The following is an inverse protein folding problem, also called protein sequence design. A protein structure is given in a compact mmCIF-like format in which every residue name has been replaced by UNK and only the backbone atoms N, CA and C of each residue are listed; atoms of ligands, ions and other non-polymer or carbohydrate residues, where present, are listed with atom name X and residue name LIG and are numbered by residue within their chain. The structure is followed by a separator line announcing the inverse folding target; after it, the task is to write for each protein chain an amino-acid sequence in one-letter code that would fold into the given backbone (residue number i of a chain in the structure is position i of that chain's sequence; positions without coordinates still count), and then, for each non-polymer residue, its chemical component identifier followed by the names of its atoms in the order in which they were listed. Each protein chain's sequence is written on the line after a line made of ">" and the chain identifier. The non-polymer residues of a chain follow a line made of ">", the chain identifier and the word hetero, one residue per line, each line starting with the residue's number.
data_IF_781885184121
#
_entry.id   IF_781885184121
#
_cell.length_a   1.000
_cell.length_b   1.000
_cell.length_c   1.000
_cell.angle_alpha   90.00
_cell.angle_beta   90.00
_cell.angle_gamma   90.00
#
_symmetry.space_group_name_H-M   'P 1'
#
loop_
_entity.id
_entity.type
_entity.pdbx_description
1 polymer ?
#
# COMPACT_ATOMS: atom_id res chain seq x y z
N UNK A 1 -6.60 -18.56 6.34
CA UNK A 1 -6.85 -18.01 5.37
C UNK A 1 -5.48 -16.65 4.72
N UNK A 2 -5.45 -17.20 3.97
CA UNK A 2 -4.02 -16.47 2.96
C UNK A 2 -4.99 -14.95 2.80
N UNK A 3 -4.26 -13.70 3.25
CA UNK A 3 -4.45 -12.89 1.80
C UNK A 3 -4.93 -13.09 0.88
N UNK A 4 -5.33 -12.33 -0.19
CA UNK A 4 -5.19 -11.97 -1.90
C UNK A 4 -5.57 -10.50 -2.08
N UNK A 5 -4.62 -10.14 -2.93
CA UNK A 5 -5.17 -8.87 -3.57
C UNK A 5 -6.43 -8.71 -4.18
N UNK A 6 -7.20 -7.75 -3.89
CA UNK A 6 -8.61 -7.43 -4.66
C UNK A 6 -8.60 -5.89 -5.19
N UNK A 7 -9.04 -6.47 -6.38
CA UNK A 7 -8.74 -4.63 -7.57
C UNK A 7 -10.01 -4.09 -7.43
N UNK A 8 -10.25 -2.45 -7.15
CA UNK A 8 -11.45 -2.04 -7.34
C UNK A 8 -11.51 -1.06 -8.26
N UNK A 9 -12.05 -0.63 -8.92
CA UNK A 9 -12.11 0.29 -9.78
C UNK A 9 -13.34 1.37 -9.80
N UNK A 10 -13.37 2.51 -10.16
CA UNK A 10 -13.36 4.16 -9.76
C UNK A 10 -13.53 4.80 -10.86
N UNK A 11 -14.60 6.18 -10.64
CA UNK A 11 -14.47 7.10 -11.27
C UNK A 11 -14.39 8.27 -10.73
N UNK A 12 -13.28 8.82 -10.77
CA UNK A 12 -12.81 10.70 -10.71
C UNK A 12 -12.68 11.36 -11.57
N UNK A 13 -13.13 12.28 -11.75
CA UNK A 13 -12.74 13.14 -13.06
C UNK A 13 -13.09 12.90 -14.36
N UNK A 14 -13.38 12.29 -14.52
CA UNK A 14 -14.53 11.78 -15.77
C UNK A 14 -13.65 10.78 -16.19
N UNK A 15 -12.62 9.63 -15.43
CA UNK A 15 -11.49 9.15 -15.78
C UNK A 15 -11.39 7.52 -14.84
N UNK A 16 -10.98 6.35 -15.19
CA UNK A 16 -11.16 5.10 -14.36
C UNK A 16 -9.51 5.11 -13.83
N UNK A 17 -9.61 4.81 -12.45
CA UNK A 17 -8.69 4.43 -12.35
C UNK A 17 -9.08 3.84 -11.22
N UNK A 18 -7.83 2.48 -10.59
CA UNK A 18 -7.58 1.49 -9.92
C UNK A 18 -6.62 1.31 -8.83
N UNK A 19 -7.46 0.70 -7.59
CA UNK A 19 -6.57 0.91 -6.88
C UNK A 19 -6.76 -0.98 -6.15
N UNK A 20 -5.88 -1.22 -5.59
CA UNK A 20 -6.01 -2.70 -4.83
C UNK A 20 -5.87 -2.77 -3.48
N UNK A 21 -6.78 -3.19 -2.46
CA UNK A 21 -6.70 -3.95 -0.95
C UNK A 21 -6.26 -5.48 -0.89
N UNK A 22 -5.56 -5.71 -0.12
CA UNK A 22 -5.17 -6.96 0.39
C UNK A 22 -6.11 -6.94 1.61
N UNK A 23 -6.97 -8.01 1.85
CA UNK A 23 -8.33 -8.76 2.18
C UNK A 23 -7.92 -10.57 2.42
N UNK A 24 -8.84 -10.80 3.76
CA UNK A 24 -9.23 -12.46 2.88
C UNK A 24 -10.25 -12.94 2.62
N UNK A 25 -11.00 -12.10 2.03
CA UNK A 25 -12.16 -12.60 1.38
C UNK A 25 -12.80 -10.90 0.93
N UNK A 26 -13.80 -10.99 -0.47
CA UNK A 26 -14.36 -9.92 -0.97
C UNK A 26 -14.89 -8.70 0.38
N UNK A 27 -15.45 -9.31 1.17
CA UNK A 27 -16.47 -9.12 2.04
C UNK A 27 -15.18 -7.63 3.07
N UNK A 28 -14.36 -8.39 3.90
CA UNK A 28 -13.23 -7.68 4.01
C UNK A 28 -12.82 -6.99 3.11
N UNK A 29 -12.91 -6.87 1.77
CA UNK A 29 -11.95 -5.90 0.89
C UNK A 29 -12.43 -5.07 1.16
N UNK A 30 -14.09 -5.01 0.81
CA UNK A 30 -15.03 -3.92 0.63
C UNK A 30 -14.93 -3.29 1.70
N UNK A 31 -15.27 -4.10 3.05
CA UNK A 31 -15.60 -3.14 3.81
C UNK A 31 -13.79 -2.01 4.32
N UNK A 32 -12.92 -2.61 3.86
CA UNK A 32 -11.75 -1.87 4.11
C UNK A 32 -11.52 -0.60 2.76
N UNK A 33 -12.20 -0.90 1.80
CA UNK A 33 -12.24 0.14 0.92
C UNK A 33 -13.40 1.23 1.41
N UNK A 34 -14.65 0.95 1.83
CA UNK A 34 -15.24 1.98 2.82
C UNK A 34 -14.77 2.54 3.59
N UNK A 35 -13.93 1.84 4.75
CA UNK A 35 -13.15 2.72 5.54
C UNK A 35 -12.15 3.61 4.82
N UNK A 36 -11.73 3.65 4.01
CA UNK A 36 -10.44 4.12 3.47
C UNK A 36 -11.42 5.64 2.49
N UNK A 37 -12.18 5.38 2.44
CA UNK A 37 -13.68 6.52 2.08
C UNK A 37 -13.57 7.85 3.57
N UNK A 38 -13.15 7.22 4.19
CA UNK A 38 -12.98 8.02 5.35
C UNK A 38 -11.63 8.19 5.79
N UNK A 39 -10.85 8.53 5.16
CA UNK A 39 -9.64 8.40 5.55
C UNK A 39 -9.07 9.97 5.56
N UNK A 40 -8.62 10.47 6.69
CA UNK A 40 -7.96 11.83 6.58
C UNK A 40 -6.68 11.87 5.58
N UNK A 41 -6.13 12.96 4.82
CA UNK A 41 -5.10 13.03 4.54
C UNK A 41 -4.37 13.42 6.06
N UNK A 42 -3.09 13.23 6.31
CA UNK A 42 -2.09 13.27 7.24
C UNK A 42 -1.06 13.95 6.70
N UNK A 43 -0.59 14.08 5.33
CA UNK A 43 0.33 15.25 4.63
C UNK A 43 0.87 14.12 3.36
N UNK A 44 1.67 14.91 2.61
CA UNK A 44 2.54 14.22 1.70
C UNK A 44 3.47 13.31 1.70
N UNK A 45 3.42 12.12 1.28
CA UNK A 45 4.75 11.47 1.25
C UNK A 45 6.11 11.95 0.01
N UNK A 46 6.90 12.44 1.05
CA UNK A 46 8.29 13.76 0.13
C UNK A 46 9.19 12.62 -0.35
N UNK A 47 9.22 11.58 -0.03
CA UNK A 47 9.83 10.17 -0.21
C UNK A 47 9.93 9.28 -0.10
N UNK A 48 10.26 8.15 -0.98
CA UNK A 48 9.70 6.80 -0.50
C UNK A 48 11.78 6.23 -1.31
N UNK A 49 11.61 5.67 -0.20
CA UNK A 49 12.98 5.06 -0.17
C UNK A 49 12.70 2.98 -0.39
N UNK A 50 13.56 2.61 -2.04
CA UNK A 50 12.89 1.71 -1.72
C UNK A 50 14.37 0.63 -0.66
N UNK A 51 14.83 0.16 -0.41
CA UNK A 51 15.46 -0.97 0.21
C UNK A 51 15.61 -1.95 -0.57
N UNK A 52 16.48 -2.25 -1.16
CA UNK A 52 16.90 -3.17 -1.90
C UNK A 52 17.76 -4.29 -0.78
N UNK A 53 17.87 -5.29 -0.99
CA UNK A 53 17.98 -6.68 -0.30
C UNK A 53 19.80 -6.56 0.30
N UNK A 54 20.39 -5.69 -0.86
CA UNK A 54 21.55 -5.89 -1.30
C UNK A 54 22.14 -4.15 -0.38
N UNK A 55 21.35 -3.19 -0.18
CA UNK A 55 21.03 -1.73 0.25
C UNK A 55 21.08 -2.32 2.00
N UNK A 56 20.08 -3.38 1.89
CA UNK A 56 20.31 -3.49 4.10
C UNK A 56 21.22 -4.59 4.34
N UNK A 57 21.81 -5.05 3.85
CA UNK A 57 23.17 -5.87 3.75
C UNK A 57 24.35 -5.01 4.06
N UNK A 58 24.48 -3.86 3.60
CA UNK A 58 25.41 -2.75 3.27
C UNK A 58 25.34 -1.91 4.95
N UNK A 59 24.33 -1.50 5.28
CA UNK A 59 23.86 -1.03 6.21
C UNK A 59 24.45 -2.30 8.04
N UNK A 60 24.43 -3.41 7.50
CA UNK A 60 24.25 -4.44 8.69
C UNK A 60 26.46 -4.57 8.44
N UNK A 61 26.77 -4.56 7.52
CA UNK A 61 28.22 -4.47 7.91
C UNK A 61 29.37 -3.35 7.89
N UNK A 62 28.94 -2.23 7.38
CA UNK A 62 28.90 -1.13 7.68
C UNK A 62 28.92 -0.21 9.12
N UNK A 63 28.94 -1.53 10.20
CA UNK A 63 29.13 -0.84 11.67
C UNK A 63 30.48 -1.86 11.72
N UNK A 64 31.99 -1.70 11.50
CA UNK A 64 33.19 -1.87 12.07
C UNK A 64 33.27 -0.75 13.17
N UNK A 65 33.62 -1.61 14.44
CA UNK A 65 34.33 -0.75 15.43
C UNK A 65 35.32 0.19 15.29
#
# INVERSE_FOLDING_TARGET
>A
MAERDFLFEYRFDGDIYGMSVRAKDMEHARRKVSAMSFAICKGEIAATIPLSPKSIMRRILGRKP
#
